data_IF_924101092735
#
_entry.id   IF_924101092735
#
_cell.length_a   1.000
_cell.length_b   1.000
_cell.length_c   1.000
_cell.angle_alpha   90.00
_cell.angle_beta   90.00
_cell.angle_gamma   90.00
#
_symmetry.space_group_name_H-M   'P 1'
#
loop_
_entity.id
_entity.type
_entity.pdbx_description
1 polymer ?
#
# COMPACT_ATOMS: atom_id res chain seq x y z
N UNK A 1 30.04 -37.87 -2.86
CA UNK A 1 30.47 -39.48 -2.46
C UNK A 1 31.80 -39.01 -2.50
N UNK A 2 32.11 -38.43 -1.01
CA UNK A 2 33.84 -38.43 -1.25
C UNK A 2 34.55 -39.68 -0.69
N UNK A 3 35.37 -39.98 -1.49
CA UNK A 3 36.26 -41.17 -1.50
C UNK A 3 37.28 -41.17 -0.13
N UNK A 4 37.10 -41.77 0.86
CA UNK A 4 37.87 -42.15 2.18
C UNK A 4 38.63 -43.11 1.97
N UNK A 5 40.31 -42.63 1.11
CA UNK A 5 41.18 -43.77 1.42
C UNK A 5 42.39 -42.75 2.62
N UNK A 6 41.79 -43.52 3.86
CA UNK A 6 41.84 -43.37 5.20
C UNK A 6 42.73 -44.64 5.89
N UNK A 7 43.42 -44.59 6.64
CA UNK A 7 44.24 -45.60 7.64
C UNK A 7 43.51 -46.27 8.40
N UNK A 8 42.99 -47.71 8.87
CA UNK A 8 41.68 -48.19 9.05
C UNK A 8 41.62 -47.65 10.64
N UNK A 9 42.94 -47.13 11.58
CA UNK A 9 42.80 -46.40 12.71
C UNK A 9 42.15 -44.97 12.50
N UNK A 10 42.30 -44.05 11.70
CA UNK A 10 41.71 -43.17 11.45
C UNK A 10 39.91 -43.12 10.77
N UNK A 11 39.86 -44.09 10.32
CA UNK A 11 38.21 -44.89 10.24
C UNK A 11 37.58 -44.71 11.00
N UNK A 12 38.29 -45.51 12.60
CA UNK A 12 38.01 -46.17 13.95
C UNK A 12 37.76 -44.51 14.72
N UNK A 13 38.47 -43.58 14.43
CA UNK A 13 38.18 -42.18 15.46
C UNK A 13 37.21 -41.64 14.76
N UNK A 14 37.36 -41.52 13.43
CA UNK A 14 36.23 -41.01 12.86
C UNK A 14 35.10 -41.50 13.37
N UNK A 15 34.89 -42.87 13.36
CA UNK A 15 33.22 -43.61 13.98
C UNK A 15 33.04 -43.27 15.08
N UNK A 16 34.00 -43.39 16.01
CA UNK A 16 33.60 -43.00 17.42
C UNK A 16 33.45 -41.38 17.94
N UNK A 17 34.29 -40.82 17.17
CA UNK A 17 33.49 -38.67 17.06
C UNK A 17 31.89 -38.99 16.40
N UNK A 18 31.97 -40.02 15.46
CA UNK A 18 30.78 -39.64 15.15
C UNK A 18 29.00 -39.77 16.10
N UNK A 19 29.46 -41.37 16.71
CA UNK A 19 28.67 -42.12 17.51
C UNK A 19 28.58 -40.99 18.76
N UNK A 20 29.60 -40.42 19.20
CA UNK A 20 29.98 -39.20 20.32
C UNK A 20 28.97 -37.97 19.51
N UNK A 21 28.67 -37.67 18.44
CA UNK A 21 28.07 -36.64 18.12
C UNK A 21 26.59 -37.18 18.30
N UNK A 22 26.49 -38.05 17.47
CA UNK A 22 25.12 -38.74 17.11
C UNK A 22 24.41 -38.91 18.68
N UNK A 23 24.65 -39.51 19.62
CA UNK A 23 23.76 -39.55 21.34
C UNK A 23 24.29 -38.15 21.26
N UNK A 24 25.18 -37.37 21.67
CA UNK A 24 24.60 -36.02 21.62
C UNK A 24 23.61 -34.80 21.53
N UNK A 25 23.82 -35.41 20.40
CA UNK A 25 22.51 -34.14 19.32
C UNK A 25 21.48 -34.98 19.49
N UNK A 26 20.75 -36.38 19.96
CA UNK A 26 19.72 -37.05 20.25
C UNK A 26 19.26 -36.85 21.96
N UNK A 27 20.62 -36.85 22.76
CA UNK A 27 20.11 -36.30 24.19
C UNK A 27 19.56 -34.54 24.20
N UNK A 28 20.26 -33.64 23.59
CA UNK A 28 20.45 -32.56 23.63
C UNK A 28 19.28 -31.74 22.34
N UNK A 29 19.08 -32.52 21.76
CA UNK A 29 17.90 -32.38 20.86
C UNK A 29 16.45 -33.09 20.85
N UNK A 30 16.27 -34.21 20.02
CA UNK A 30 14.54 -34.52 20.64
C UNK A 30 14.40 -34.95 21.64
N UNK A 31 15.07 -35.56 22.40
CA UNK A 31 14.59 -36.03 24.17
C UNK A 31 14.48 -35.56 24.87
N UNK A 32 15.23 -34.25 24.62
CA UNK A 32 15.17 -33.27 25.94
C UNK A 32 14.06 -32.28 25.31
N UNK A 33 14.01 -31.81 24.05
CA UNK A 33 12.96 -31.37 23.50
C UNK A 33 11.25 -31.23 24.15
N UNK A 34 11.55 -33.16 23.53
CA UNK A 34 10.23 -33.92 24.21
C UNK A 34 10.13 -33.95 25.72
N UNK A 35 10.75 -33.80 26.41
CA UNK A 35 10.86 -33.79 27.55
C UNK A 35 11.04 -35.63 28.34
N UNK A 36 11.92 -36.55 27.54
CA UNK A 36 11.90 -38.13 27.70
C UNK A 36 13.22 -37.61 28.78
N UNK A 37 14.14 -36.69 28.29
CA UNK A 37 15.55 -36.46 29.21
C UNK A 37 15.86 -35.27 29.69
N UNK A 38 16.09 -35.19 31.15
CA UNK A 38 17.10 -33.80 31.55
C UNK A 38 18.35 -34.22 31.74
N UNK A 39 18.54 -32.36 31.33
CA UNK A 39 20.28 -32.64 31.02
C UNK A 39 21.11 -32.02 31.96
N UNK A 40 22.18 -32.02 32.65
CA UNK A 40 22.61 -31.43 33.29
C UNK A 40 24.07 -31.86 32.92
N UNK A 41 24.48 -30.27 33.34
CA UNK A 41 25.59 -29.52 32.72
C UNK A 41 26.56 -28.85 33.83
N UNK A 42 27.77 -29.09 33.33
CA UNK A 42 29.10 -28.14 34.35
C UNK A 42 29.23 -27.13 33.22
N UNK A 43 29.26 -26.11 33.55
CA UNK A 43 29.21 -25.28 32.38
C UNK A 43 28.92 -24.92 31.28
N UNK A 44 29.69 -25.08 29.89
CA UNK A 44 29.67 -26.28 28.69
C UNK A 44 29.27 -27.72 28.35
N UNK A 45 29.55 -28.11 29.29
CA UNK A 45 30.06 -29.64 29.31
C UNK A 45 28.62 -30.26 29.84
N UNK A 46 28.90 -31.11 28.57
CA UNK A 46 27.30 -31.99 28.99
C UNK A 46 27.79 -33.32 29.92
N UNK A 47 27.98 -32.84 31.13
CA UNK A 47 28.40 -34.33 32.09
C UNK A 47 27.06 -34.96 32.22
N UNK A 48 26.11 -35.15 32.02
CA UNK A 48 24.75 -36.28 32.13
C UNK A 48 23.48 -35.92 32.09
N UNK A 49 22.99 -37.04 31.70
CA UNK A 49 21.91 -37.14 31.76
C UNK A 49 20.70 -37.44 32.64
N UNK A 50 19.23 -37.66 33.14
CA UNK A 50 18.73 -38.45 33.83
C UNK A 50 16.96 -38.50 33.20
N UNK A 51 16.47 -39.90 32.64
CA UNK A 51 15.56 -40.05 32.09
C UNK A 51 14.10 -38.96 33.17
N UNK A 52 13.09 -38.20 32.65
CA UNK A 52 11.90 -38.00 33.31
C UNK A 52 10.79 -38.96 33.42
N UNK A 53 10.37 -38.62 34.96
CA UNK A 53 9.19 -39.81 35.00
C UNK A 53 8.32 -39.62 33.69
N UNK A 54 7.89 -38.73 32.85
CA UNK A 54 7.29 -39.16 31.73
C UNK A 54 8.18 -40.01 30.52
N UNK A 55 10.00 -39.55 30.47
CA UNK A 55 10.60 -40.17 29.55
C UNK A 55 10.93 -41.71 30.14
N UNK A 56 10.76 -41.95 31.52
CA UNK A 56 11.18 -43.81 31.85
C UNK A 56 9.59 -43.92 31.55
N UNK A 57 8.17 -43.95 31.54
CA UNK A 57 7.14 -43.78 30.64
C UNK A 57 7.35 -44.41 29.54
N UNK A 58 7.65 -43.38 28.31
CA UNK A 58 7.64 -43.42 27.23
C UNK A 58 8.86 -44.38 26.82
N UNK A 59 9.71 -44.66 27.19
CA UNK A 59 10.51 -46.01 27.18
C UNK A 59 10.24 -47.49 27.56
N UNK A 60 8.75 -47.85 28.45
CA UNK A 60 8.57 -48.65 28.49
C UNK A 60 9.02 -49.14 30.48
N UNK A 61 10.34 -48.24 30.72
CA UNK A 61 10.59 -48.84 32.25
C UNK A 61 10.16 -48.20 33.46
N UNK A 62 8.95 -47.53 33.14
CA UNK A 62 7.83 -47.88 34.19
C UNK A 62 6.46 -47.81 33.86
N UNK A 63 5.53 -48.66 34.31
CA UNK A 63 4.41 -48.89 34.35
C UNK A 63 3.70 -47.19 34.04
N UNK A 64 2.73 -46.62 33.49
CA UNK A 64 2.60 -45.30 33.20
C UNK A 64 1.40 -45.55 34.21
N UNK A 65 1.05 -44.77 35.51
CA UNK A 65 -0.80 -44.54 35.18
C UNK A 65 -1.46 -44.17 34.09
N UNK A 66 -1.82 -44.84 33.23
CA UNK A 66 -2.67 -44.12 32.12
C UNK A 66 -3.29 -42.90 32.48
N UNK A 67 -2.77 -41.94 31.04
CA UNK A 67 -3.47 -40.96 31.54
C UNK A 67 -4.39 -40.95 32.59
N UNK A 68 -4.89 -39.36 33.66
CA UNK A 68 -5.87 -39.37 33.99
C UNK A 68 -6.93 -39.47 32.96
N UNK A 69 -8.46 -39.79 32.81
CA UNK A 69 -9.30 -40.02 32.38
C UNK A 69 -9.61 -38.69 31.82
N UNK A 70 -9.13 -37.69 30.31
CA UNK A 70 -9.14 -36.69 29.99
C UNK A 70 -10.95 -36.23 30.31
N UNK A 71 -11.48 -36.28 31.46
CA UNK A 71 -12.41 -35.96 32.00
C UNK A 71 -12.68 -34.22 32.24
N UNK A 72 -11.82 -33.33 31.10
CA UNK A 72 -12.55 -31.91 31.33
C UNK A 72 -13.21 -31.66 30.58
N UNK A 73 -14.20 -30.39 31.14
CA UNK A 73 -15.72 -30.60 30.74
C UNK A 73 -15.36 -29.21 30.50
N UNK A 74 -15.99 -28.75 29.10
CA UNK A 74 -16.18 -27.60 28.44
C UNK A 74 -17.57 -26.83 29.13
N UNK A 75 -18.12 -25.66 29.75
CA UNK A 75 -19.10 -25.03 30.37
C UNK A 75 -19.01 -23.65 29.33
N UNK A 76 -20.11 -23.70 28.70
CA UNK A 76 -20.53 -22.37 27.57
C UNK A 76 -21.41 -21.24 28.63
N UNK A 77 -20.94 -20.53 28.71
CA UNK A 77 -22.11 -19.59 29.20
C UNK A 77 -23.17 -18.48 28.35
N UNK A 78 -23.90 -18.03 28.68
CA UNK A 78 -24.54 -17.18 28.16
C UNK A 78 -24.08 -15.70 27.77
N UNK A 79 -23.26 -15.14 28.36
CA UNK A 79 -22.31 -14.01 28.42
C UNK A 79 -21.45 -14.16 27.77
N UNK A 80 -20.81 -15.08 26.84
CA UNK A 80 -19.93 -15.66 25.77
C UNK A 80 -18.40 -16.35 26.52
N UNK A 81 -18.69 -16.51 27.89
CA UNK A 81 -17.10 -17.04 28.19
C UNK A 81 -17.97 -18.77 28.50
N UNK A 82 -16.42 -19.13 27.90
CA UNK A 82 -15.94 -20.59 28.08
C UNK A 82 -15.12 -21.03 29.04
N UNK A 83 -15.30 -22.09 29.54
CA UNK A 83 -14.47 -22.29 30.67
C UNK A 83 -14.47 -23.74 30.74
N UNK A 84 -12.96 -23.94 30.72
CA UNK A 84 -12.27 -25.11 30.43
C UNK A 84 -12.00 -25.73 31.71
N UNK A 85 -12.96 -26.54 32.30
CA UNK A 85 -12.50 -27.24 33.60
C UNK A 85 -12.06 -28.61 33.50
N UNK A 86 -10.83 -28.67 34.79
CA UNK A 86 -10.15 -29.99 35.05
C UNK A 86 -9.01 -30.31 33.97
N UNK A 87 -8.43 -31.51 34.07
CA UNK A 87 -7.40 -32.11 33.35
C UNK A 87 -7.90 -32.30 31.89
N UNK A 88 -8.15 -31.03 30.96
CA UNK A 88 -8.20 -30.66 29.58
C UNK A 88 -7.25 -31.04 28.86
N UNK A 89 -7.79 -31.77 27.85
CA UNK A 89 -6.17 -32.34 26.65
C UNK A 89 -6.20 -31.04 26.03
N UNK A 90 -4.87 -30.67 25.69
CA UNK A 90 -4.37 -29.74 25.11
C UNK A 90 -4.71 -29.99 23.57
N UNK A 91 -5.52 -30.79 22.84
CA UNK A 91 -6.00 -30.66 22.09
C UNK A 91 -7.15 -29.75 21.85
N UNK A 92 -7.90 -29.80 22.94
CA UNK A 92 -9.25 -29.13 23.31
C UNK A 92 -8.83 -27.95 23.21
N UNK A 93 -7.65 -27.42 24.37
CA UNK A 93 -7.04 -26.24 24.44
C UNK A 93 -6.85 -25.76 23.02
N UNK A 94 -5.82 -25.98 21.94
CA UNK A 94 -5.53 -25.56 20.87
C UNK A 94 -6.40 -24.97 19.40
N UNK A 95 -7.30 -26.28 20.02
CA UNK A 95 -8.64 -25.75 19.53
C UNK A 95 -9.30 -24.35 19.48
N UNK A 96 -9.62 -23.90 20.65
CA UNK A 96 -10.73 -22.87 21.44
C UNK A 96 -9.19 -22.02 21.08
N UNK A 97 -8.11 -21.93 21.50
CA UNK A 97 -7.46 -21.01 20.51
C UNK A 97 -7.36 -20.87 19.37
N UNK A 98 -8.02 -21.21 18.39
CA UNK A 98 -8.47 -21.09 17.27
C UNK A 98 -9.83 -20.25 17.40
N UNK A 99 -10.61 -19.75 17.74
CA UNK A 99 -11.92 -19.08 17.38
C UNK A 99 -12.25 -18.21 19.09
N UNK A 100 -11.61 -18.59 19.96
CA UNK A 100 -11.98 -17.42 21.35
C UNK A 100 -10.45 -16.99 21.71
N UNK A 101 -10.50 -16.00 22.61
CA UNK A 101 -9.47 -15.27 23.22
C UNK A 101 -9.65 -15.83 23.99
N UNK A 102 -7.97 -16.29 24.98
CA UNK A 102 -7.79 -16.65 26.17
C UNK A 102 -7.92 -15.67 26.96
N UNK A 103 -8.63 -15.49 28.26
CA UNK A 103 -8.48 -14.33 29.08
C UNK A 103 -7.64 -14.92 30.50
N UNK A 104 -7.66 -16.46 30.54
CA UNK A 104 -7.15 -16.84 31.86
C UNK A 104 -6.64 -18.74 31.79
N UNK A 105 -5.46 -18.78 32.44
CA UNK A 105 -5.13 -19.82 32.58
C UNK A 105 -4.22 -20.44 33.88
N UNK A 106 -5.52 -20.99 34.61
CA UNK A 106 -5.00 -21.45 36.20
C UNK A 106 -4.66 -23.19 35.70
N UNK A 107 -4.16 -23.69 36.66
CA UNK A 107 -3.88 -25.15 36.99
C UNK A 107 -4.90 -26.66 37.06
N UNK A 108 -5.70 -25.46 36.94
CA UNK A 108 -7.63 -26.13 37.08
C UNK A 108 -8.40 -25.68 36.37
N UNK A 109 -8.47 -24.20 35.40
CA UNK A 109 -9.05 -23.89 35.23
C UNK A 109 -8.46 -23.24 33.90
N UNK A 110 -9.21 -22.91 32.54
CA UNK A 110 -9.10 -22.16 31.62
C UNK A 110 -10.25 -21.39 31.19
N UNK A 111 -10.28 -19.91 31.22
CA UNK A 111 -10.94 -19.25 30.55
C UNK A 111 -10.90 -18.50 29.37
N UNK A 112 -12.03 -18.71 28.71
CA UNK A 112 -11.68 -18.14 27.34
C UNK A 112 -13.07 -16.76 26.87
N UNK A 113 -12.94 -16.19 26.05
CA UNK A 113 -14.27 -14.97 25.24
C UNK A 113 -14.57 -15.43 24.01
N UNK A 114 -15.69 -15.81 23.98
CA UNK A 114 -16.13 -16.06 22.52
C UNK A 114 -16.64 -14.11 21.87
N UNK A 115 -15.54 -13.42 20.88
CA UNK A 115 -16.29 -13.02 20.46
C UNK A 115 -16.79 -12.12 18.89
N UNK A 116 -17.04 -11.46 18.41
CA UNK A 116 -17.13 -11.81 16.68
C UNK A 116 -15.72 -11.57 15.88
N UNK A 117 -14.77 -10.63 17.02
CA UNK A 117 -13.78 -10.52 16.38
C UNK A 117 -12.87 -11.96 16.40
N UNK A 118 -13.14 -12.87 17.11
CA UNK A 118 -12.10 -14.06 17.33
C UNK A 118 -13.09 -14.97 16.32
N UNK A 119 -14.23 -15.26 16.24
CA UNK A 119 -15.01 -15.67 15.27
C UNK A 119 -14.27 -15.64 13.51
N UNK A 120 -14.13 -14.20 13.74
CA UNK A 120 -13.88 -14.00 12.13
C UNK A 120 -12.20 -14.33 12.15
N UNK A 121 -11.35 -13.95 13.04
CA UNK A 121 -10.58 -14.25 12.98
C UNK A 121 -9.93 -15.94 12.59
N UNK A 122 -10.88 -16.90 13.24
CA UNK A 122 -11.16 -18.34 12.63
C UNK A 122 -11.72 -18.45 11.51
N UNK A 123 -12.57 -17.62 11.06
CA UNK A 123 -12.98 -17.38 9.67
C UNK A 123 -12.17 -17.53 8.68
N UNK A 124 -10.78 -16.63 8.78
CA UNK A 124 -10.41 -16.30 7.82
C UNK A 124 -9.01 -17.32 7.79
N UNK A 125 -8.97 -17.96 9.00
CA UNK A 125 -8.25 -19.52 9.17
C UNK A 125 -8.88 -20.88 8.15
N UNK A 126 -9.59 -20.41 7.93
CA UNK A 126 -10.45 -21.60 7.25
C UNK A 126 -11.18 -22.33 8.04
N UNK A 127 -11.60 -21.65 9.73
CA UNK A 127 -12.47 -22.81 10.60
C UNK A 127 -13.77 -21.95 10.66
N UNK A 128 -14.74 -22.29 9.82
CA UNK A 128 -16.27 -22.05 9.45
C UNK A 128 -16.66 -21.70 10.54
N UNK A 129 -17.72 -21.12 10.67
CA UNK A 129 -18.79 -20.98 11.90
C UNK A 129 -19.76 -22.23 12.12
N UNK A 130 -20.05 -23.44 11.14
CA UNK A 130 -20.44 -24.67 10.97
C UNK A 130 -19.37 -25.62 11.97
N UNK A 131 -18.43 -25.08 11.80
CA UNK A 131 -16.87 -26.04 12.38
C UNK A 131 -17.08 -25.39 13.92
N UNK A 132 -17.09 -24.59 14.33
CA UNK A 132 -17.00 -24.12 15.38
C UNK A 132 -17.92 -24.12 16.34
N UNK A 133 -19.58 -24.42 15.57
CA UNK A 133 -21.01 -24.79 16.25
C UNK A 133 -20.82 -26.21 16.49
N UNK A 134 -20.21 -26.77 15.78
CA UNK A 134 -19.68 -28.39 15.79
C UNK A 134 -19.28 -29.05 16.93
N UNK A 135 -17.85 -28.26 17.02
CA UNK A 135 -16.56 -28.22 17.82
C UNK A 135 -17.87 -28.13 19.20
N UNK A 136 -18.13 -26.90 19.48
CA UNK A 136 -18.64 -26.94 21.01
C UNK A 136 -19.80 -27.14 20.89
N UNK A 137 -20.68 -28.32 20.43
CA UNK A 137 -21.39 -29.06 20.78
C UNK A 137 -21.44 -30.23 20.93
N UNK A 138 -19.90 -30.95 20.80
CA UNK A 138 -19.32 -32.12 20.80
C UNK A 138 -19.04 -32.09 22.26
N UNK A 139 -18.36 -31.02 22.85
CA UNK A 139 -17.59 -30.74 24.29
C UNK A 139 -18.11 -29.89 25.22
N UNK A 140 -18.67 -29.41 24.44
CA UNK A 140 -20.06 -28.78 25.99
C UNK A 140 -20.85 -29.38 26.59
N UNK A 141 -20.60 -29.53 28.03
CA UNK A 141 -21.43 -30.50 28.65
C UNK A 141 -23.18 -30.44 29.05
N UNK A 142 -22.71 -29.00 29.50
CA UNK A 142 -24.29 -28.75 29.44
C UNK A 142 -25.61 -28.73 28.09
N UNK A 143 -24.24 -28.61 27.09
CA UNK A 143 -25.47 -28.00 25.46
C UNK A 143 -24.90 -26.35 25.29
N UNK A 144 -24.86 -26.25 24.00
CA UNK A 144 -24.66 -24.94 23.56
C UNK A 144 -26.04 -24.24 23.94
N UNK A 145 -25.51 -22.78 24.79
CA UNK A 145 -26.63 -21.68 24.81
C UNK A 145 -27.20 -21.13 23.63
N UNK A 146 -28.61 -21.14 23.27
CA UNK A 146 -29.48 -20.38 22.14
C UNK A 146 -28.52 -19.04 21.60
N UNK A 147 -28.25 -18.36 22.79
CA UNK A 147 -28.44 -17.37 22.52
C UNK A 147 -26.48 -17.05 21.82
N UNK A 148 -26.08 -17.71 22.09
CA UNK A 148 -24.61 -18.04 21.35
C UNK A 148 -24.72 -18.91 20.37
N UNK A 149 -25.35 -19.93 20.08
CA UNK A 149 -25.84 -20.64 18.54
C UNK A 149 -26.00 -18.92 17.79
N UNK A 150 -27.57 -18.46 18.00
CA UNK A 150 -28.15 -17.62 17.62
C UNK A 150 -27.08 -16.31 17.07
N UNK A 151 -25.77 -15.87 18.02
CA UNK A 151 -25.02 -14.90 17.81
C UNK A 151 -24.18 -15.42 16.66
N UNK A 152 -23.23 -16.75 16.49
CA UNK A 152 -22.66 -17.07 15.78
C UNK A 152 -23.01 -17.41 14.29
N UNK A 153 -24.13 -17.74 14.21
CA UNK A 153 -25.04 -17.71 13.06
C UNK A 153 -25.21 -16.32 12.53
N UNK A 154 -25.64 -15.33 13.20
CA UNK A 154 -25.68 -14.03 12.71
C UNK A 154 -24.28 -12.82 12.39
N UNK A 155 -23.16 -13.75 13.42
CA UNK A 155 -22.01 -12.98 12.72
C UNK A 155 -21.47 -13.71 11.37
N UNK A 156 -21.45 -14.85 11.36
CA UNK A 156 -21.28 -15.56 10.04
C UNK A 156 -22.30 -14.79 8.44
N UNK A 157 -23.27 -14.25 9.09
CA UNK A 157 -24.20 -14.19 7.84
C UNK A 157 -23.95 -12.79 7.42
N UNK A 158 -23.46 -11.74 8.76
CA UNK A 158 -22.98 -10.55 8.55
C UNK A 158 -21.69 -10.41 7.53
N UNK A 159 -20.57 -11.21 7.85
CA UNK A 159 -19.64 -11.68 7.09
C UNK A 159 -19.52 -11.89 5.78
N UNK A 160 -20.24 -12.39 5.53
CA UNK A 160 -20.36 -12.82 3.46
C UNK A 160 -21.25 -12.04 3.30
N UNK A 161 -21.37 -10.47 3.38
CA UNK A 161 -22.11 -9.38 2.61
C UNK A 161 -21.29 -8.71 1.84
N UNK A 162 -19.57 -9.06 1.66
CA UNK A 162 -18.52 -8.33 1.12
C UNK A 162 -17.43 -9.30 0.93
N UNK A 163 -17.18 -9.83 0.13
CA UNK A 163 -16.33 -10.90 -0.53
C UNK A 163 -15.10 -10.50 -1.62
N UNK A 164 -13.95 -10.36 -1.34
CA UNK A 164 -12.71 -10.14 -2.04
C UNK A 164 -12.53 -11.15 -2.69
N UNK A 165 -12.22 -10.84 -4.18
CA UNK A 165 -12.04 -11.96 -4.82
C UNK A 165 -10.88 -11.31 -5.45
N UNK A 166 -9.87 -12.36 -5.17
CA UNK A 166 -7.93 -12.00 -5.51
C UNK A 166 -7.51 -12.95 -7.10
N UNK A 167 -6.67 -11.69 -7.42
CA UNK A 167 -6.15 -13.31 -8.61
C UNK A 167 -7.25 -13.65 -9.84
N UNK A 168 -8.36 -12.41 -9.59
CA UNK A 168 -9.05 -12.94 -11.31
C UNK A 168 -8.36 -11.90 -12.30
N UNK A 169 -8.16 -12.76 -13.31
CA UNK A 169 -8.33 -12.64 -14.79
C UNK A 169 -9.17 -11.96 -15.59
N UNK A 170 -9.41 -10.22 -16.37
CA UNK A 170 -10.03 -9.83 -17.24
C UNK A 170 -9.72 -10.00 -18.44
N UNK A 171 -11.04 -10.05 -19.74
CA UNK A 171 -10.66 -9.12 -20.64
C UNK A 171 -12.01 -8.32 -20.79
N UNK A 172 -11.14 -7.35 -21.58
CA UNK A 172 -12.16 -6.21 -22.29
C UNK A 172 -11.59 -6.67 -23.94
N UNK A 173 -12.79 -6.01 -24.28
CA UNK A 173 -12.81 -6.13 -26.15
C UNK A 173 -12.77 -4.34 -26.22
N UNK A 174 -12.79 -4.53 -27.51
CA UNK A 174 -13.02 -3.02 -28.12
C UNK A 174 -14.03 -2.46 -28.29
N UNK A 175 -15.44 -3.64 -27.86
CA UNK A 175 -16.51 -3.15 -28.01
C UNK A 175 -17.77 -4.25 -27.73
N UNK A 176 -18.68 -4.31 -27.62
CA UNK A 176 -19.98 -5.61 -27.33
C UNK A 176 -19.57 -6.47 -28.34
N UNK A 177 -19.71 -5.70 -29.54
CA UNK A 177 -19.82 -6.84 -30.61
C UNK A 177 -18.70 -8.06 -30.57
N UNK A 178 -17.40 -7.42 -30.64
CA UNK A 178 -15.58 -8.29 -30.76
C UNK A 178 -16.13 -9.05 -29.31
N UNK A 179 -16.54 -8.56 -28.14
CA UNK A 179 -16.71 -9.54 -26.96
C UNK A 179 -17.82 -10.75 -27.66
N UNK A 180 -18.65 -10.63 -28.24
CA UNK A 180 -19.73 -11.37 -28.18
C UNK A 180 -19.32 -12.48 -28.90
N UNK A 181 -18.08 -12.49 -30.13
CA UNK A 181 -17.95 -13.32 -30.85
C UNK A 181 -16.76 -13.77 -30.25
N UNK A 182 -16.31 -13.52 -29.42
CA UNK A 182 -15.33 -14.25 -28.69
C UNK A 182 -15.66 -15.04 -27.61
N UNK A 183 -17.13 -14.91 -27.21
CA UNK A 183 -17.90 -15.60 -26.14
C UNK A 183 -18.37 -16.77 -27.30
N UNK A 184 -19.00 -16.71 -28.33
CA UNK A 184 -19.15 -17.60 -29.27
C UNK A 184 -18.51 -18.52 -29.62
N UNK A 185 -17.17 -17.95 -29.89
CA UNK A 185 -16.54 -19.34 -30.56
C UNK A 185 -15.78 -20.15 -29.54
N UNK A 186 -15.86 -21.39 -30.21
CA UNK A 186 -15.75 -22.69 -29.10
C UNK A 186 -14.36 -22.71 -28.89
N UNK A 187 -13.29 -21.81 -29.73
CA UNK A 187 -11.65 -21.53 -29.42
C UNK A 187 -11.57 -20.93 -27.92
N UNK A 188 -12.16 -19.98 -28.19
CA UNK A 188 -11.99 -18.65 -26.88
C UNK A 188 -12.96 -18.65 -25.94
N UNK A 189 -14.33 -19.10 -26.55
CA UNK A 189 -15.47 -18.92 -25.36
C UNK A 189 -15.44 -19.69 -23.96
N UNK A 190 -14.69 -20.97 -23.92
CA UNK A 190 -14.59 -21.72 -22.92
C UNK A 190 -13.66 -21.75 -22.28
N UNK A 191 -13.09 -20.27 -22.56
CA UNK A 191 -11.92 -19.76 -21.32
C UNK A 191 -12.55 -18.61 -20.74
N UNK A 192 -13.62 -17.79 -20.97
CA UNK A 192 -14.16 -17.07 -20.59
C UNK A 192 -15.68 -18.21 -18.80
N UNK A 193 -15.72 -17.01 -18.39
CA UNK A 193 -16.49 -17.13 -16.97
C UNK A 193 -17.19 -16.23 -17.45
N UNK A 194 -18.08 -15.05 -15.97
CA UNK A 194 -19.13 -14.57 -16.32
C UNK A 194 -18.91 -13.62 -16.81
N UNK A 195 -19.77 -12.95 -17.77
CA UNK A 195 -19.73 -11.42 -18.01
C UNK A 195 -19.80 -10.17 -16.69
N UNK A 196 -19.16 -9.58 -16.99
CA UNK A 196 -19.33 -7.95 -16.07
C UNK A 196 -19.87 -7.15 -16.23
N UNK A 197 -19.63 -6.76 -17.94
CA UNK A 197 -20.58 -5.74 -18.52
C UNK A 197 -20.29 -6.41 -20.04
N UNK A 198 -21.04 -5.66 -20.89
CA UNK A 198 -21.17 -6.22 -22.56
C UNK A 198 -20.03 -6.37 -23.02
N UNK A 199 -19.22 -5.36 -23.03
CA UNK A 199 -17.30 -5.78 -23.74
C UNK A 199 -16.25 -6.09 -22.67
N UNK A 200 -16.80 -6.88 -21.11
CA UNK A 200 -15.85 -7.45 -19.94
C UNK A 200 -16.22 -8.05 -19.66
N UNK A 201 -15.38 -9.25 -19.48
CA UNK A 201 -15.88 -10.66 -19.06
C UNK A 201 -14.22 -11.02 -18.54
N UNK A 202 -14.47 -11.94 -17.07
CA UNK A 202 -14.07 -12.48 -16.13
C UNK A 202 -13.26 -13.84 -17.05
N UNK A 203 -11.99 -14.33 -16.72
CA UNK A 203 -11.59 -15.45 -17.48
C UNK A 203 -11.60 -16.99 -16.13
N UNK A 204 -11.95 -18.08 -16.69
CA UNK A 204 -11.79 -18.93 -15.97
C UNK A 204 -10.08 -19.22 -15.04
N UNK A 205 -9.87 -19.55 -13.72
CA UNK A 205 -8.63 -20.10 -13.37
C UNK A 205 -7.62 -20.40 -14.14
N UNK A 206 -6.53 -19.85 -14.04
CA UNK A 206 -5.54 -20.48 -14.71
C UNK A 206 -5.65 -20.32 -16.33
N UNK A 207 -6.67 -19.99 -17.54
CA UNK A 207 -7.12 -19.95 -18.34
C UNK A 207 -6.07 -18.43 -19.25
N UNK A 208 -5.90 -17.72 -18.95
CA UNK A 208 -5.17 -16.73 -20.01
C UNK A 208 -4.19 -16.77 -21.09
N UNK A 209 -3.33 -17.71 -20.36
CA UNK A 209 -2.00 -17.88 -21.72
C UNK A 209 -2.64 -18.87 -22.52
N UNK A 210 -4.03 -19.87 -22.78
CA UNK A 210 -4.22 -20.28 -23.36
C UNK A 210 -5.56 -19.70 -24.19
N UNK A 211 -6.17 -18.60 -23.97
CA UNK A 211 -6.85 -17.58 -24.64
C UNK A 211 -5.96 -16.84 -25.77
N UNK A 212 -4.69 -16.31 -24.91
CA UNK A 212 -4.19 -15.63 -25.59
C UNK A 212 -3.68 -16.30 -27.11
N UNK A 213 -3.03 -17.78 -26.82
CA UNK A 213 -2.84 -18.51 -27.76
C UNK A 213 -3.49 -18.36 -28.90
N UNK A 214 -4.90 -18.63 -28.35
CA UNK A 214 -6.10 -19.51 -29.11
C UNK A 214 -6.47 -17.76 -30.26
N UNK A 215 -6.41 -17.08 -29.36
CA UNK A 215 -6.64 -15.58 -29.95
C UNK A 215 -5.36 -14.91 -31.24
N UNK A 216 -4.19 -15.45 -30.84
CA UNK A 216 -2.73 -14.93 -32.11
C UNK A 216 -3.21 -16.15 -32.79
N UNK A 217 -3.54 -17.15 -32.98
CA UNK A 217 -3.48 -18.38 -34.02
C UNK A 217 -4.81 -17.49 -35.14
N UNK A 218 -6.17 -17.05 -34.42
CA UNK A 218 -7.10 -15.90 -35.02
C UNK A 218 -6.65 -14.78 -35.69
N UNK A 219 -4.99 -14.60 -35.69
CA UNK A 219 -4.59 -13.09 -36.16
C UNK A 219 -5.23 -12.17 -35.04
N UNK A 220 -5.46 -12.45 -34.00
CA UNK A 220 -5.99 -11.48 -33.21
C UNK A 220 -4.72 -10.87 -31.53
N UNK A 221 -4.14 -9.97 -31.76
CA UNK A 221 -3.02 -9.97 -30.74
C UNK A 221 -3.36 -8.88 -29.71
N UNK A 222 -3.50 -9.74 -28.65
CA UNK A 222 -4.19 -9.10 -27.53
C UNK A 222 -2.98 -8.20 -26.68
N UNK A 223 -3.05 -7.03 -25.84
CA UNK A 223 -2.10 -6.66 -25.16
C UNK A 223 -2.68 -6.90 -23.69
N UNK A 224 -1.73 -7.21 -23.11
CA UNK A 224 -2.08 -7.69 -21.52
C UNK A 224 -1.26 -6.37 -20.92
N UNK A 225 -2.00 -5.70 -19.55
CA UNK A 225 -1.22 -4.86 -18.70
C UNK A 225 -1.52 -5.86 -17.47
N UNK A 226 -0.79 -5.30 -16.53
CA UNK A 226 -1.06 -5.99 -14.98
C UNK A 226 -1.69 -5.31 -14.43
N UNK A 227 -1.88 -5.29 -13.21
CA UNK A 227 -2.72 -4.16 -12.19
C UNK A 227 -2.15 -3.17 -11.91
N UNK A 228 -1.19 -3.40 -11.44
CA UNK A 228 -0.64 -2.14 -11.02
C UNK A 228 -0.43 -0.68 -12.05
N UNK A 229 -0.35 0.53 -11.18
CA UNK A 229 -0.86 1.68 -11.55
C UNK A 229 0.40 1.78 -13.21
N UNK A 230 1.94 1.08 -12.56
CA UNK A 230 2.95 1.66 -13.54
C UNK A 230 2.75 0.64 -14.98
N UNK A 231 1.60 -0.26 -14.93
CA UNK A 231 1.04 -1.07 -16.19
C UNK A 231 0.71 0.11 -17.77
N UNK A 232 0.37 1.38 -17.04
CA UNK A 232 -0.03 2.35 -17.82
C UNK A 232 0.95 3.55 -18.34
N UNK A 233 1.87 2.86 -17.78
CA UNK A 233 3.45 3.95 -18.05
C UNK A 233 3.42 3.43 -19.36
N UNK A 234 3.89 4.64 -20.84
CA UNK A 234 4.34 4.68 -22.11
C UNK A 234 3.20 4.02 -22.82
N UNK A 235 1.91 4.15 -22.13
CA UNK A 235 0.54 3.98 -23.09
C UNK A 235 0.00 5.32 -23.93
N UNK A 236 0.39 6.20 -24.08
CA UNK A 236 -0.12 7.59 -24.83
C UNK A 236 0.66 7.90 -25.53
N UNK A 237 0.59 8.99 -26.47
CA UNK A 237 1.00 9.97 -27.28
C UNK A 237 0.47 11.55 -26.93
N UNK A 238 1.20 12.15 -26.75
CA UNK A 238 1.09 13.37 -26.31
C UNK A 238 1.52 14.14 -27.47
N UNK A 239 0.22 15.16 -28.18
CA UNK A 239 0.76 15.89 -29.05
C UNK A 239 0.70 17.37 -28.85
N UNK A 240 1.56 18.00 -29.46
CA UNK A 240 1.83 19.52 -28.90
C UNK A 240 0.80 20.24 -28.45
N UNK A 241 -0.55 20.21 -29.70
CA UNK A 241 -1.38 20.83 -29.26
C UNK A 241 -2.42 20.60 -27.64
N UNK A 242 -1.90 19.58 -26.80
CA UNK A 242 -2.51 19.04 -25.56
C UNK A 242 -3.41 18.19 -26.13
N UNK A 243 -3.51 17.20 -26.90
CA UNK A 243 -4.46 16.24 -27.39
C UNK A 243 -3.22 15.15 -27.11
N UNK A 244 -4.23 14.24 -26.17
CA UNK A 244 -3.73 12.83 -25.73
C UNK A 244 -4.19 11.50 -25.95
N UNK A 245 -3.49 10.64 -27.01
CA UNK A 245 -4.16 9.53 -27.60
C UNK A 245 -3.39 8.40 -27.23
N UNK A 246 -4.40 7.20 -26.40
CA UNK A 246 -3.78 6.28 -26.26
C UNK A 246 -3.14 5.21 -27.35
N UNK A 247 -2.43 4.64 -26.92
CA UNK A 247 -2.06 3.60 -28.07
C UNK A 247 -2.39 2.14 -28.06
N UNK A 248 -3.22 1.88 -27.13
CA UNK A 248 -4.71 0.46 -26.66
C UNK A 248 -6.09 0.97 -27.20
N UNK A 249 -6.71 0.69 -28.33
CA UNK A 249 -7.74 0.68 -28.64
C UNK A 249 -8.89 0.47 -27.31
N UNK A 250 -8.56 0.12 -26.41
CA UNK A 250 -8.92 0.00 -24.67
C UNK A 250 -7.70 0.12 -23.79
N UNK A 251 -8.21 1.74 -23.37
CA UNK A 251 -7.08 1.65 -22.75
C UNK A 251 -7.38 1.32 -20.92
N UNK A 252 -5.96 1.17 -20.07
CA UNK A 252 -6.47 0.16 -19.25
C UNK A 252 -7.36 1.42 -17.93
N UNK A 253 -7.80 0.63 -17.15
CA UNK A 253 -8.57 1.75 -16.22
C UNK A 253 -7.95 2.23 -15.00
N UNK A 254 -5.89 1.98 -14.93
CA UNK A 254 -4.73 2.70 -14.24
C UNK A 254 -4.92 3.97 -15.48
N UNK A 255 -4.92 3.85 -16.42
CA UNK A 255 -4.41 5.18 -17.42
C UNK A 255 -5.99 6.25 -17.46
N UNK A 256 -7.11 5.81 -17.41
CA UNK A 256 -8.27 5.97 -17.53
C UNK A 256 -8.13 7.06 -15.81
N UNK A 257 -8.23 6.50 -14.83
CA UNK A 257 -7.71 7.19 -13.62
C UNK A 257 -6.91 7.75 -13.38
N UNK A 258 -5.49 8.06 -14.21
CA UNK A 258 -4.23 9.12 -13.59
C UNK A 258 -4.58 10.05 -15.12
N UNK A 259 -5.08 9.90 -16.38
CA UNK A 259 -5.48 10.61 -17.10
C UNK A 259 -6.68 11.81 -16.47
N UNK A 260 -7.54 10.98 -15.66
CA UNK A 260 -9.09 11.86 -15.35
C UNK A 260 -8.11 13.19 -14.26
N UNK A 261 -7.29 13.26 -13.80
CA UNK A 261 -6.70 13.67 -12.71
C UNK A 261 -6.02 15.26 -13.65
N UNK A 262 -5.50 14.83 -14.96
CA UNK A 262 -4.82 15.47 -15.31
C UNK A 262 -5.00 16.13 -16.54
N UNK A 263 -6.60 15.65 -17.03
CA UNK A 263 -6.90 15.76 -18.71
C UNK A 263 -8.35 15.53 -18.48
N UNK A 264 -8.92 16.30 -20.05
CA UNK A 264 -10.46 15.96 -20.15
C UNK A 264 -11.01 15.33 -20.99
N UNK A 265 -11.44 14.34 -20.70
CA UNK A 265 -11.78 13.39 -21.61
C UNK A 265 -13.28 14.24 -22.70
N UNK A 266 -12.89 14.37 -23.95
CA UNK A 266 -13.47 14.87 -24.98
C UNK A 266 -14.23 14.12 -25.73
N UNK A 267 -13.71 12.96 -25.89
CA UNK A 267 -14.42 11.70 -27.01
C UNK A 267 -14.11 10.69 -25.97
N UNK A 268 -14.51 9.64 -26.47
CA UNK A 268 -14.99 8.42 -25.90
C UNK A 268 -13.81 7.17 -26.12
N UNK A 269 -12.28 7.82 -25.79
CA UNK A 269 -11.00 7.66 -26.20
C UNK A 269 -9.97 8.68 -26.45
N UNK A 270 -10.35 10.29 -26.30
CA UNK A 270 -9.13 11.36 -26.99
C UNK A 270 -9.37 12.28 -25.18
N UNK A 271 -8.28 12.37 -24.77
CA UNK A 271 -8.26 13.40 -23.45
C UNK A 271 -7.25 14.38 -24.55
N UNK A 272 -8.03 15.72 -23.78
CA UNK A 272 -7.22 16.73 -24.10
C UNK A 272 -6.90 17.77 -22.49
N UNK A 273 -5.77 18.37 -22.80
CA UNK A 273 -5.14 19.09 -21.57
C UNK A 273 -5.17 20.38 -21.92
N UNK A 274 -6.19 21.00 -20.67
CA UNK A 274 -6.64 22.28 -21.21
C UNK A 274 -6.35 23.24 -19.96
N UNK A 275 -6.19 24.66 -20.30
CA UNK A 275 -5.72 25.44 -19.15
C UNK A 275 -6.81 25.30 -17.68
N UNK A 276 -8.20 24.53 -17.89
CA UNK A 276 -8.81 24.27 -16.77
C UNK A 276 -8.18 22.93 -16.06
N UNK A 277 -8.14 22.39 -16.76
CA UNK A 277 -7.13 21.05 -16.55
C UNK A 277 -5.91 21.14 -15.95
N UNK A 278 -4.90 21.99 -16.09
CA UNK A 278 -3.85 22.17 -15.70
C UNK A 278 -3.68 22.83 -14.90
N UNK A 279 -4.76 23.97 -14.80
CA UNK A 279 -4.87 24.86 -13.18
C UNK A 279 -5.88 24.01 -12.20
N UNK A 280 -6.88 22.78 -12.47
CA UNK A 280 -7.08 22.12 -11.42
C UNK A 280 -5.84 21.10 -11.13
N UNK A 281 -5.37 20.58 -11.82
CA UNK A 281 -4.06 20.15 -11.33
C UNK A 281 -2.70 20.74 -10.57
N UNK A 282 -2.76 21.83 -10.74
CA UNK A 282 -1.38 23.12 -10.40
C UNK A 282 -1.72 24.70 -10.70
N UNK A 283 -1.36 25.07 -9.19
CA UNK A 283 -1.25 26.38 -8.97
C UNK A 283 -0.15 27.22 -8.51
N UNK A 284 1.18 26.39 -8.65
CA UNK A 284 2.44 26.36 -8.33
C UNK A 284 3.20 25.57 -8.84
N UNK A 285 4.18 25.75 -8.97
CA UNK A 285 5.60 25.57 -9.56
C UNK A 285 5.67 23.57 -9.62
N UNK A 286 5.61 23.47 -7.95
CA UNK A 286 5.89 21.95 -7.80
C UNK A 286 4.94 21.69 -8.31
N UNK A 287 3.58 21.73 -8.38
CA UNK A 287 2.71 21.24 -8.53
C UNK A 287 2.62 21.15 -10.01
N UNK A 288 3.41 22.15 -11.27
CA UNK A 288 3.49 21.65 -12.51
C UNK A 288 4.19 20.86 -12.76
N UNK A 289 5.41 20.74 -12.10
CA UNK A 289 6.93 19.93 -11.92
C UNK A 289 6.02 18.50 -12.13
N UNK A 290 5.31 18.47 -10.88
CA UNK A 290 4.66 16.93 -10.95
C UNK A 290 3.67 16.56 -12.11
N UNK A 291 3.46 17.58 -12.56
CA UNK A 291 2.11 17.16 -13.46
C UNK A 291 3.28 16.71 -14.76
N UNK A 292 4.34 17.39 -15.14
CA UNK A 292 5.02 17.27 -16.28
C UNK A 292 5.90 15.89 -15.71
N UNK A 293 6.18 15.67 -14.59
CA UNK A 293 6.84 14.32 -13.98
C UNK A 293 6.05 13.04 -14.88
N UNK A 294 4.49 13.40 -14.22
CA UNK A 294 3.35 12.53 -14.15
C UNK A 294 3.28 12.13 -15.94
N UNK A 295 3.12 12.87 -16.82
CA UNK A 295 2.27 13.07 -18.31
C UNK A 295 3.76 12.57 -19.09
N UNK A 296 4.98 12.71 -18.18
CA UNK A 296 6.25 12.01 -18.89
C UNK A 296 6.01 10.46 -19.12
N UNK A 297 5.99 10.11 -17.19
CA UNK A 297 5.90 8.97 -17.62
C UNK A 297 4.66 8.01 -18.40
N UNK A 298 3.75 8.51 -18.57
CA UNK A 298 2.74 8.35 -19.59
C UNK A 298 2.94 7.92 -21.38
N UNK A 299 3.89 9.40 -21.04
CA UNK A 299 4.07 9.37 -22.74
C UNK A 299 5.23 8.91 -23.06
N UNK A 300 4.79 8.19 -24.61
CA UNK A 300 5.69 7.25 -24.60
C UNK A 300 7.10 7.77 -25.50
N UNK A 301 8.07 8.31 -25.44
CA UNK A 301 9.15 9.06 -25.58
C UNK A 301 9.23 10.09 -25.03
N UNK A 302 10.04 11.08 -25.06
CA UNK A 302 10.41 12.74 -24.36
C UNK A 302 9.15 13.96 -25.20
N UNK A 303 8.44 14.25 -23.87
CA UNK A 303 7.57 15.00 -24.08
C UNK A 303 8.19 16.17 -25.06
N UNK A 304 7.03 17.00 -25.36
CA UNK A 304 7.20 18.25 -26.71
C UNK A 304 7.52 19.35 -26.00
N UNK A 305 8.51 19.82 -26.54
CA UNK A 305 8.82 20.92 -25.94
C UNK A 305 7.95 22.33 -26.07
N UNK A 306 6.87 22.16 -27.06
CA UNK A 306 6.08 23.16 -26.91
C UNK A 306 5.21 23.16 -26.29
N UNK A 307 4.56 22.09 -25.77
CA UNK A 307 3.83 21.45 -25.09
C UNK A 307 4.30 21.64 -23.50
N UNK A 308 5.63 21.31 -23.36
CA UNK A 308 6.06 21.99 -21.68
C UNK A 308 5.99 23.50 -21.67
N UNK A 309 6.26 24.07 -22.68
CA UNK A 309 6.20 25.45 -22.45
C UNK A 309 4.65 25.69 -22.40
N UNK A 310 3.95 25.58 -22.65
CA UNK A 310 2.56 26.00 -22.48
C UNK A 310 1.51 25.11 -21.58
N UNK A 311 2.35 24.48 -20.57
CA UNK A 311 1.59 23.75 -19.50
C UNK A 311 2.56 24.65 -18.27
N UNK A 312 3.85 24.52 -18.29
CA UNK A 312 4.24 25.79 -17.39
C UNK A 312 3.28 27.18 -17.43
N UNK A 313 3.06 27.50 -18.62
CA UNK A 313 2.12 29.05 -18.42
C UNK A 313 0.79 28.69 -17.95
N UNK A 314 0.46 27.58 -18.59
CA UNK A 314 -1.60 27.51 -18.19
C UNK A 314 -0.95 27.14 -16.19
N UNK A 315 0.22 26.57 -15.76
CA UNK A 315 -0.30 26.38 -14.37
C UNK A 315 0.55 26.93 -13.65
N UNK A 316 0.70 28.47 -13.58
CA UNK A 316 1.42 29.22 -13.02
C UNK A 316 2.60 29.04 -12.74
N UNK A 317 3.44 28.34 -13.44
CA UNK A 317 4.89 28.21 -13.08
C UNK A 317 5.86 28.90 -12.79
N UNK A 318 5.37 30.50 -13.82
CA UNK A 318 6.36 31.28 -13.40
C UNK A 318 6.26 32.51 -12.40
N UNK A 319 4.98 32.23 -11.79
CA UNK A 319 4.22 33.37 -10.89
C UNK A 319 3.61 34.64 -11.27
N UNK A 320 3.40 35.49 -10.48
CA UNK A 320 2.63 36.30 -10.53
C UNK A 320 3.87 37.59 -10.82
N UNK A 321 3.93 38.61 -11.86
CA UNK A 321 4.36 40.06 -11.63
C UNK A 321 3.54 41.33 -11.62
N UNK A 322 3.98 41.73 -10.86
CA UNK A 322 3.63 43.13 -10.76
C UNK A 322 4.12 44.26 -11.63
N UNK A 323 3.69 44.75 -12.15
CA UNK A 323 4.50 45.91 -12.95
C UNK A 323 3.77 47.35 -12.11
N UNK A 324 4.69 48.36 -11.79
CA UNK A 324 4.17 49.33 -11.29
C UNK A 324 5.01 50.50 -11.67
N UNK A 325 4.32 51.92 -12.14
CA UNK A 325 4.36 53.02 -13.08
C UNK A 325 5.46 53.91 -11.72
N UNK A 326 6.94 53.73 -11.74
CA UNK A 326 7.12 54.49 -10.17
C UNK A 326 8.01 55.87 -11.02
N UNK A 327 7.11 57.37 -10.46
CA UNK A 327 8.23 58.32 -11.13
C UNK A 327 9.82 58.39 -10.58
N UNK A 328 11.18 58.26 -11.08
CA UNK A 328 11.66 58.80 -10.03
C UNK A 328 12.44 60.18 -10.56
N UNK A 329 12.82 60.78 -9.41
CA UNK A 329 12.99 61.95 -9.25
C UNK A 329 14.83 62.34 -9.31
N UNK A 330 15.54 62.67 -9.98
CA UNK A 330 17.42 62.68 -10.20
C UNK A 330 17.33 63.64 -9.14
N UNK A 331 18.33 64.16 -8.32
CA UNK A 331 18.70 64.96 -7.67
C UNK A 331 20.35 65.17 -8.06
N UNK A 332 20.73 66.27 -7.48
CA UNK A 332 22.47 66.71 -8.28
C UNK A 332 23.23 65.52 -7.65
N UNK A 333 23.36 65.16 -6.63
CA UNK A 333 24.11 64.25 -5.95
C UNK A 333 23.17 63.85 -4.59
N UNK A 334 24.02 62.65 -4.11
CA UNK A 334 23.13 61.73 -2.93
C UNK A 334 23.14 62.70 -1.60
N UNK A 335 24.20 63.72 -1.17
CA UNK A 335 24.14 64.41 0.15
C UNK A 335 23.13 65.17 -0.25
N UNK A 336 22.29 65.64 -0.73
CA UNK A 336 21.25 66.88 -1.02
C UNK A 336 20.21 65.95 -1.20
N UNK A 337 19.76 64.81 -1.55
CA UNK A 337 18.89 63.77 -1.39
C UNK A 337 18.76 63.58 0.06
N UNK A 338 19.61 62.66 0.73
CA UNK A 338 19.89 62.81 2.19
C UNK A 338 19.36 63.63 3.02
N UNK A 339 19.90 65.25 2.92
CA UNK A 339 19.17 66.36 3.51
C UNK A 339 17.65 66.27 3.33
N UNK A 340 17.56 66.42 2.10
CA UNK A 340 15.32 66.60 1.26
C UNK A 340 14.73 65.48 2.19
N UNK A 341 15.44 64.05 2.28
CA UNK A 341 14.33 62.95 2.87
C UNK A 341 14.21 63.26 4.89
N UNK A 342 14.65 63.91 4.98
CA UNK A 342 14.70 64.45 6.24
C UNK A 342 13.45 65.66 6.40
N UNK A 343 13.41 65.86 5.94
CA UNK A 343 12.62 67.20 5.90
C UNK A 343 11.20 66.86 5.64
N UNK A 344 10.17 67.44 6.71
CA UNK A 344 9.03 66.88 7.31
C UNK A 344 8.12 67.16 6.13
N UNK A 345 7.96 67.70 5.14
CA UNK A 345 7.46 68.33 3.91
C UNK A 345 7.45 67.51 2.89
N UNK A 346 8.61 66.79 2.70
CA UNK A 346 9.09 65.74 1.80
C UNK A 346 9.15 64.42 1.83
N UNK A 347 9.43 63.93 3.62
CA UNK A 347 9.37 62.99 3.83
C UNK A 347 8.31 61.90 3.62
N UNK A 348 7.07 62.52 3.92
CA UNK A 348 6.11 61.10 3.06
C UNK A 348 6.15 60.61 1.73
N UNK A 349 6.76 61.52 1.17
CA UNK A 349 6.55 61.52 -0.38
C UNK A 349 7.86 61.24 -0.97
N UNK A 350 9.34 60.60 -0.40
CA UNK A 350 10.22 60.85 -1.38
C UNK A 350 10.78 59.26 -0.47
N UNK A 351 10.87 58.53 -1.21
CA UNK A 351 11.63 57.05 -1.00
C UNK A 351 12.86 56.92 -1.64
N UNK A 352 14.15 56.91 -0.99
CA UNK A 352 15.36 56.92 -1.67
C UNK A 352 15.31 55.55 -2.28
N UNK A 353 15.21 55.67 -3.88
CA UNK A 353 16.23 54.47 -4.56
C UNK A 353 17.56 54.11 -4.83
N UNK A 354 17.87 52.96 -4.55
CA UNK A 354 19.14 52.73 -4.45
C UNK A 354 20.13 52.52 -5.79
N UNK A 355 20.80 53.40 -5.82
CA UNK A 355 21.38 53.18 -7.39
C UNK A 355 23.19 53.87 -7.04
N UNK A 356 23.76 53.07 -7.09
CA UNK A 356 25.54 53.59 -7.14
C UNK A 356 25.92 54.73 -7.36
N UNK A 357 25.29 55.23 -8.48
CA UNK A 357 26.45 56.59 -9.33
C UNK A 357 25.54 57.86 -9.17
N UNK A 358 24.03 57.48 -8.91
CA UNK A 358 22.69 58.56 -9.06
C UNK A 358 22.08 58.67 -7.93
N UNK A 359 21.35 59.67 -7.67
CA UNK A 359 20.51 60.54 -6.16
C UNK A 359 18.83 60.53 -6.82
N UNK A 360 18.40 59.38 -6.53
CA UNK A 360 17.23 58.91 -7.19
C UNK A 360 16.01 58.81 -5.73
N UNK A 361 14.95 59.28 -6.06
CA UNK A 361 14.27 59.33 -5.40
C UNK A 361 12.59 58.59 -5.83
N UNK A 362 12.06 57.75 -5.55
CA UNK A 362 10.72 57.34 -5.93
C UNK A 362 9.53 58.28 -5.33
N UNK A 363 8.57 58.67 -6.14
CA UNK A 363 7.74 59.74 -5.85
C UNK A 363 6.48 58.63 -6.41
N UNK A 364 5.22 58.94 -5.50
CA UNK A 364 3.83 58.33 -6.19
C UNK A 364 3.31 59.26 -7.05
N UNK A 365 2.86 58.50 -7.88
CA UNK A 365 2.57 59.33 -9.25
C UNK A 365 1.40 60.51 -8.74
N UNK A 366 0.58 60.09 -8.53
CA UNK A 366 -0.62 61.24 -7.50
C UNK A 366 -0.10 62.29 -6.93
N UNK A 367 1.26 61.91 -6.37
CA UNK A 367 1.90 63.24 -5.74
C UNK A 367 2.76 64.00 -5.92
N UNK A 368 3.39 63.73 -7.24
CA UNK A 368 4.29 64.68 -8.33
C UNK A 368 4.01 66.28 -8.48
N UNK A 369 2.57 66.51 -8.69
CA UNK A 369 2.23 67.77 -8.55
C UNK A 369 2.63 68.74 -7.05
N UNK A 370 2.11 67.69 -6.33
CA UNK A 370 2.52 68.76 -4.23
C UNK A 370 4.08 68.45 -4.75
N UNK A 371 5.01 67.34 -4.85
CA UNK A 371 5.84 67.40 -4.40
C UNK A 371 7.20 68.30 -5.66
N UNK A 372 6.47 68.39 -6.98
CA UNK A 372 7.41 69.85 -7.48
C UNK A 372 7.21 70.95 -7.32
N UNK A 373 5.78 71.34 -6.40
CA UNK A 373 5.30 72.23 -5.74
C UNK A 373 6.49 72.70 -4.77
N UNK A 374 6.63 72.39 -3.83
CA UNK A 374 7.69 71.84 -2.31
C UNK A 374 8.86 71.92 -2.69
N UNK A 375 9.49 70.94 -4.20
CA UNK A 375 10.75 71.52 -4.80
C UNK A 375 11.08 72.48 -4.84
N UNK A 376 10.17 73.05 -5.73
CA UNK A 376 9.85 74.57 -6.44
C UNK A 376 10.55 75.51 -5.49
N UNK A 377 9.96 75.25 -3.55
CA UNK A 377 10.21 76.04 -2.77
C UNK A 377 11.62 75.90 -2.26
N UNK A 378 12.41 74.44 -2.26
CA UNK A 378 14.03 74.55 -2.40
C UNK A 378 14.60 75.03 -3.45
N UNK A 379 14.29 75.65 -4.70
CA UNK A 379 15.08 75.95 -5.77
C UNK A 379 15.34 74.87 -7.01
N UNK A 380 14.48 73.76 -6.48
CA UNK A 380 15.08 72.61 -7.12
C UNK A 380 14.24 72.51 -8.41
N UNK A 381 14.18 72.63 -9.68
CA UNK A 381 13.65 72.40 -11.04
C UNK A 381 13.52 71.16 -11.40
N UNK A 382 12.12 70.25 -11.10
CA UNK A 382 12.18 69.16 -11.71
C UNK A 382 11.59 68.97 -13.37
N UNK A 383 12.64 68.92 -14.26
CA UNK A 383 12.34 68.79 -15.80
C UNK A 383 12.00 67.36 -15.84
N UNK A 384 10.86 67.24 -16.72
CA UNK A 384 10.17 65.84 -17.24
C UNK A 384 11.29 65.21 -18.46
N UNK A 385 11.66 64.38 -18.09
CA UNK A 385 12.79 63.46 -18.79
C UNK A 385 12.22 61.99 -19.12
N UNK A 386 12.48 61.32 -19.99
CA UNK A 386 12.04 60.22 -21.09
C UNK A 386 12.09 58.69 -19.86
#
# INVERSE_FOLDING_TARGET
>A
MATITGDTKTLLETLERLEIEFVNNWLAGFLHQTGVVELGYDGDALIGFRLTPSGRAILGLKSVKQPQDETGKLVIQPNFQLLALGPVSLALLAQLDLFADRERADLGAFEYRLSRESVYQAQQLGMGVADVLRFLEQHCATGLPQNVRRSLEEWAASHERIVFRTGVNLLQAADADLMASLADDSRTGKHLARPVTADVSLLKKGRQKRLIAALVEQGLFPAVSGAQPEAADRSVIVAEDGTIHPIHAVPSLNLRGRLSRLAEERDNRVWMLTPASVRRAGGSKNKVLRLLEELGKLHRGPLPTELTRRLKAWGSYYGSAAAETLTLVEFRDQAALDELITHPDLQPYLTPFPTADRALAVVPAEKLPQVKEILGQFGVQVKEGL
#
